data_IF_876510725784
#
_entry.id   IF_876510725784
#
_cell.length_a   1.000
_cell.length_b   1.000
_cell.length_c   1.000
_cell.angle_alpha   90.00
_cell.angle_beta   90.00
_cell.angle_gamma   90.00
#
_symmetry.space_group_name_H-M   'P 1'
#
loop_
_entity.id
_entity.type
_entity.pdbx_description
1 polymer ?
#
# COMPACT_ATOMS: atom_id res chain seq x y z
N UNK A 1 9.66 0.71 -5.58
CA UNK A 1 8.55 1.84 -5.16
C UNK A 1 8.84 3.30 -5.51
N UNK A 2 8.70 4.47 -5.42
CA UNK A 2 9.08 5.77 -5.68
C UNK A 2 8.84 5.86 -4.05
N UNK A 3 9.52 7.15 -3.62
CA UNK A 3 9.91 7.67 -2.39
C UNK A 3 8.46 7.60 -1.52
N UNK A 4 7.70 8.54 -2.56
CA UNK A 4 6.09 8.90 -2.07
C UNK A 4 5.39 7.49 -1.18
N UNK A 5 5.69 5.87 -2.52
CA UNK A 5 4.73 5.15 -2.09
C UNK A 5 5.54 4.44 -0.75
N UNK A 6 6.77 4.77 -0.64
CA UNK A 6 7.80 4.19 0.55
C UNK A 6 7.25 4.56 1.90
N UNK A 7 7.23 6.42 1.87
CA UNK A 7 6.70 6.37 3.38
C UNK A 7 5.13 6.26 3.61
N UNK A 8 4.57 6.29 2.44
CA UNK A 8 2.82 5.85 2.98
C UNK A 8 2.89 4.52 3.12
N UNK A 9 3.31 3.23 2.98
CA UNK A 9 3.43 2.16 3.51
C UNK A 9 4.13 1.98 4.69
N UNK A 10 5.50 2.78 4.58
CA UNK A 10 5.68 2.61 6.27
C UNK A 10 4.88 3.17 7.38
N UNK A 11 4.16 4.12 7.12
CA UNK A 11 3.10 5.04 7.65
C UNK A 11 2.01 3.85 7.71
N UNK A 12 1.74 2.83 7.32
CA UNK A 12 0.38 1.89 6.77
C UNK A 12 -0.78 3.01 6.40
N UNK A 13 -0.46 4.19 5.63
CA UNK A 13 -1.25 4.54 4.65
C UNK A 13 -1.61 4.10 3.55
N UNK A 14 -0.31 3.29 3.18
CA UNK A 14 -0.86 2.24 1.75
C UNK A 14 -0.34 0.75 2.55
N UNK A 15 -1.19 0.16 2.50
CA UNK A 15 -1.14 -1.45 2.29
C UNK A 15 -1.56 -2.32 1.24
N UNK A 16 -0.76 -3.55 1.00
CA UNK A 16 -1.15 -4.80 0.07
C UNK A 16 -1.47 -5.86 0.88
N UNK A 17 -3.09 -6.27 0.36
CA UNK A 17 -3.50 -7.49 0.88
C UNK A 17 -3.01 -9.00 0.21
N UNK A 18 -3.17 -9.75 1.04
CA UNK A 18 -2.45 -11.38 0.17
C UNK A 18 -2.62 -11.77 -0.68
N UNK A 19 -4.16 -11.38 -1.41
CA UNK A 19 -4.50 -11.66 -2.56
C UNK A 19 -3.63 -10.22 -3.63
N UNK A 20 -3.08 -9.15 -3.23
CA UNK A 20 -2.06 -8.54 -3.89
C UNK A 20 -3.23 -7.33 -4.61
N UNK A 21 -4.04 -6.91 -3.37
CA UNK A 21 -4.62 -5.65 -3.75
C UNK A 21 -4.24 -4.28 -2.89
N UNK A 22 -4.02 -3.36 -3.58
CA UNK A 22 -3.82 -1.95 -2.90
C UNK A 22 -4.76 -1.82 -1.76
N UNK A 23 -4.46 -1.44 -0.96
CA UNK A 23 -5.42 -1.02 0.19
C UNK A 23 -4.81 0.51 0.97
N UNK A 24 -5.92 1.26 0.21
CA UNK A 24 -5.23 2.83 0.99
C UNK A 24 -6.22 3.45 2.27
N UNK A 25 -5.49 3.22 3.40
CA UNK A 25 -6.56 3.74 4.60
C UNK A 25 -6.36 5.46 4.76
N UNK A 26 -7.35 5.61 4.10
CA UNK A 26 -7.35 7.35 3.77
C UNK A 26 -7.91 7.87 5.02
N UNK A 27 -8.43 7.29 6.05
CA UNK A 27 -8.14 8.60 7.66
C UNK A 27 -6.83 8.54 7.95
N UNK A 28 -5.98 7.87 7.92
CA UNK A 28 -4.44 8.32 8.13
C UNK A 28 -3.85 9.26 7.35
N UNK A 29 -4.25 9.87 6.11
CA UNK A 29 -3.40 10.95 5.45
C UNK A 29 -3.29 12.06 6.53
N UNK A 30 -2.09 12.36 6.95
CA UNK A 30 -1.79 13.38 7.35
C UNK A 30 -2.52 14.89 7.08
N UNK A 31 -3.04 15.58 8.35
CA UNK A 31 -3.43 17.34 7.61
C UNK A 31 -2.51 17.70 6.75
N UNK A 32 -1.38 17.51 6.70
CA UNK A 32 -0.31 18.05 5.94
C UNK A 32 0.03 17.85 4.21
N UNK A 33 -0.35 16.93 4.04
CA UNK A 33 -0.29 15.75 2.69
C UNK A 33 -1.34 17.20 1.94
N UNK A 34 -0.22 17.60 1.10
CA UNK A 34 -1.14 18.08 -0.23
C UNK A 34 -2.65 17.28 -1.25
N UNK A 35 -3.01 18.03 -1.63
CA UNK A 35 -3.95 17.79 -1.95
C UNK A 35 -3.82 16.75 -3.46
N UNK A 36 -3.29 17.46 -3.88
CA UNK A 36 -2.36 16.13 -5.28
C UNK A 36 -1.89 15.24 -4.38
N UNK A 37 -1.16 14.63 -3.67
CA UNK A 37 -0.81 13.36 -2.72
C UNK A 37 -1.76 13.08 -2.21
N UNK A 38 -2.78 13.04 -1.72
CA UNK A 38 -4.29 12.27 -1.80
C UNK A 38 -4.52 11.79 -2.58
N UNK A 39 -4.62 12.69 -3.79
CA UNK A 39 -5.85 12.18 -4.78
C UNK A 39 -4.54 10.85 -5.69
N UNK A 40 -3.48 11.21 -5.79
CA UNK A 40 -2.47 10.21 -6.31
C UNK A 40 -2.27 9.17 -5.20
N UNK A 41 -1.98 9.02 -4.50
CA UNK A 41 -1.92 7.78 -3.49
C UNK A 41 -3.82 7.16 -3.45
N UNK A 42 -5.10 8.04 -3.18
CA UNK A 42 -6.20 7.20 -3.27
C UNK A 42 -6.63 6.51 -4.90
N UNK A 43 -6.56 6.88 -5.48
CA UNK A 43 -6.22 6.43 -7.11
C UNK A 43 -5.79 5.19 -7.42
N UNK A 44 -4.92 4.80 -6.47
CA UNK A 44 -4.26 3.49 -6.40
C UNK A 44 -4.98 2.09 -5.72
N UNK A 45 -5.97 3.21 -4.80
CA UNK A 45 -7.21 1.73 -3.75
C UNK A 45 -7.52 1.27 -4.62
N UNK A 46 -7.79 -0.31 -4.45
CA UNK A 46 -8.38 -1.12 -4.90
C UNK A 46 -7.74 -1.97 -5.95
N UNK A 47 -6.91 -1.54 -6.67
CA UNK A 47 -5.88 -1.32 -7.72
C UNK A 47 -4.94 -3.28 -7.53
N UNK A 48 -5.22 -4.13 -8.56
CA UNK A 48 -4.06 -5.39 -8.56
C UNK A 48 -2.80 -4.62 -8.64
N UNK A 49 -1.84 -5.01 -7.49
CA UNK A 49 -0.50 -4.87 -7.63
C UNK A 49 -0.05 -5.75 -9.19
N UNK A 50 0.97 -5.13 -9.69
CA UNK A 50 1.79 -5.83 -10.95
C UNK A 50 2.42 -6.89 -9.80
N UNK A 51 2.83 -7.78 -10.22
CA UNK A 51 3.49 -8.85 -9.70
C UNK A 51 4.77 -9.13 -10.78
N UNK A 52 5.95 -9.45 -10.48
CA UNK A 52 6.91 -10.04 -10.83
C UNK A 52 6.28 -11.74 -11.73
N UNK A 53 6.74 -11.86 -12.64
CA UNK A 53 6.52 -13.28 -13.27
C UNK A 53 7.20 -14.04 -12.48
N UNK A 54 8.73 -13.83 -12.48
CA UNK A 54 9.27 -14.88 -11.40
C UNK A 54 8.68 -14.92 -9.98
N UNK A 55 7.87 -15.97 -9.63
CA UNK A 55 7.22 -16.39 -7.92
C UNK A 55 8.34 -16.10 -7.12
N UNK A 56 9.46 -16.49 -7.12
CA UNK A 56 10.78 -15.79 -6.04
C UNK A 56 10.85 -14.26 -6.02
N UNK A 57 10.11 -13.45 -6.49
CA UNK A 57 10.48 -12.40 -6.58
C UNK A 57 9.22 -11.27 -6.07
N UNK A 58 7.90 -12.58 -6.20
CA UNK A 58 6.57 -11.73 -5.71
C UNK A 58 6.96 -11.58 -3.92
N UNK A 59 5.80 -10.62 -3.40
CA UNK A 59 5.51 -10.29 -1.89
C UNK A 59 4.97 -11.24 -1.17
N UNK A 60 5.88 -11.72 0.02
CA UNK A 60 5.11 -12.90 0.84
C UNK A 60 4.07 -12.47 1.34
N UNK A 61 2.94 -13.21 1.03
CA UNK A 61 1.82 -13.06 0.88
C UNK A 61 1.28 -13.32 2.61
N UNK A 62 2.09 -13.87 3.62
CA UNK A 62 1.65 -13.96 4.66
C UNK A 62 2.51 -13.25 5.54
N UNK A 63 3.79 -12.16 5.09
CA UNK A 63 4.11 -11.01 5.77
C UNK A 63 2.79 -9.82 5.46
N UNK A 64 2.48 -9.81 4.24
CA UNK A 64 1.25 -8.90 3.51
C UNK A 64 0.09 -9.09 4.67
N UNK A 65 -0.72 -10.02 4.67
CA UNK A 65 -1.36 -10.25 5.94
C UNK A 65 -0.79 -9.72 7.61
N UNK A 66 0.21 -10.57 7.77
CA UNK A 66 0.65 -9.78 9.19
C UNK A 66 0.74 -8.41 9.27
N UNK A 67 1.47 -7.92 8.25
CA UNK A 67 1.38 -6.57 7.96
C UNK A 67 -0.15 -5.55 8.60
N UNK A 68 -1.03 -6.64 7.75
CA UNK A 68 -2.33 -5.56 7.85
C UNK A 68 -3.43 -6.15 9.48
N UNK A 69 -3.05 -6.75 9.54
CA UNK A 69 -3.47 -7.81 10.98
C UNK A 69 -2.57 -6.76 12.13
N UNK A 70 -1.68 -6.16 12.19
CA UNK A 70 -0.81 -5.42 13.47
C UNK A 70 -1.22 -4.26 12.63
N UNK A 71 -1.50 -3.57 11.84
CA UNK A 71 -1.98 -2.35 11.41
C UNK A 71 -4.00 -2.07 11.62
N UNK A 72 -4.64 -2.77 11.60
CA UNK A 72 -5.52 -2.95 11.68
C UNK A 72 -6.39 -2.28 13.30
#
# INVERSE_FOLDING_TARGET
>A
MCPTHHRAYDQAILLVTEDYRVEIRGHRLAHGDSDATRRTLLDFHGRSLWLPKEEALRPDPELLRKKIELEA
#
